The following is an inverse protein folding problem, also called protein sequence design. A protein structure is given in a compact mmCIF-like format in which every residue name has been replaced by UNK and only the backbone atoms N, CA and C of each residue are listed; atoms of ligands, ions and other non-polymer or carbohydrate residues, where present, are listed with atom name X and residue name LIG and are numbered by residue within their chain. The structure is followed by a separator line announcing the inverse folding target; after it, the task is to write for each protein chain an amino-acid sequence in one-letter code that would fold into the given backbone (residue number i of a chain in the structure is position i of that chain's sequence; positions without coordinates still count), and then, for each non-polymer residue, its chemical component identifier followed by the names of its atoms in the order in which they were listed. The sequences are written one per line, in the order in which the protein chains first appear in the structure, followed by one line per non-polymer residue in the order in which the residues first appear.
data_IF_296455540928
#
_entry.id   IF_296455540928
#
_cell.length_a   1.000
_cell.length_b   1.000
_cell.length_c   1.000
_cell.angle_alpha   90.00
_cell.angle_beta   90.00
_cell.angle_gamma   90.00
#
_symmetry.space_group_name_H-M   'P 1'
#
loop_
_entity.id
_entity.type
_entity.pdbx_description
1 polymer ?
#
# COMPACT_ATOMS: atom_id res chain seq x y z
N UNK A 1 20.51 -5.67 -6.51
CA UNK A 1 20.29 -5.36 -4.85
C UNK A 1 18.76 -5.45 -5.09
N UNK A 2 17.92 -6.05 -4.08
CA UNK A 2 16.49 -5.84 -4.36
C UNK A 2 16.05 -4.77 -2.92
N UNK A 3 15.15 -4.16 -3.88
CA UNK A 3 13.92 -3.00 -3.10
C UNK A 3 12.57 -3.37 -2.75
N UNK A 4 12.42 -2.83 -1.49
CA UNK A 4 11.04 -3.27 -1.28
C UNK A 4 9.52 -2.46 -1.67
N UNK A 5 8.73 -2.66 -2.62
CA UNK A 5 8.26 -1.16 -2.73
C UNK A 5 6.68 -1.74 -2.22
N UNK A 6 6.30 -0.25 -1.87
CA UNK A 6 5.14 -0.38 -1.18
C UNK A 6 3.57 0.32 -2.14
N UNK A 7 2.71 -0.84 -2.51
CA UNK A 7 2.01 -0.66 -3.74
C UNK A 7 0.67 -0.15 -2.25
N UNK A 8 0.20 0.72 -2.74
CA UNK A 8 -1.04 1.54 -2.00
C UNK A 8 -2.42 1.51 -3.02
N UNK A 9 -3.17 0.68 -2.69
CA UNK A 9 -4.63 0.07 -3.55
C UNK A 9 -5.92 0.93 -2.97
N UNK A 10 -6.80 1.36 -3.38
CA UNK A 10 -8.07 1.82 -2.88
C UNK A 10 -8.83 0.64 -3.56
N UNK A 11 -10.09 -0.08 -3.53
CA UNK A 11 -10.14 -0.68 -3.82
C UNK A 11 -9.32 -1.84 -4.68
N UNK A 12 -10.02 -1.71 -6.02
CA UNK A 12 -8.93 -2.68 -7.23
C UNK A 12 -8.11 -1.49 -7.47
N UNK A 13 -8.31 -0.19 -7.38
CA UNK A 13 -7.14 0.45 -8.52
C UNK A 13 -5.65 0.88 -7.49
N UNK A 14 -4.61 1.07 -8.50
CA UNK A 14 -3.24 1.29 -7.74
C UNK A 14 -3.49 2.99 -7.53
N UNK A 15 -2.64 3.45 -6.29
CA UNK A 15 -2.94 4.87 -6.09
C UNK A 15 -2.09 5.36 -5.81
N UNK A 16 -0.56 4.69 -5.26
CA UNK A 16 0.54 4.58 -4.65
C UNK A 16 1.56 3.33 -5.20
N UNK A 17 2.65 3.89 -5.76
CA UNK A 17 3.94 3.02 -5.62
C UNK A 17 5.55 3.50 -5.90
N UNK A 18 5.54 5.22 -5.10
CA UNK A 18 6.45 5.80 -4.85
C UNK A 18 7.39 5.09 -4.05
N UNK A 19 7.41 4.82 -2.93
CA UNK A 19 7.86 4.60 -1.29
C UNK A 19 8.63 3.30 -1.65
N UNK A 20 9.61 3.38 -1.61
CA UNK A 20 10.78 2.28 -1.46
C UNK A 20 11.19 1.94 -0.14
N UNK A 21 11.47 0.70 0.53
CA UNK A 21 12.32 0.62 1.37
C UNK A 21 13.51 -0.22 0.90
N UNK A 22 14.44 -0.73 1.58
CA UNK A 22 15.37 -1.10 1.74
C UNK A 22 15.48 -2.20 2.79
N UNK A 23 14.50 -2.23 3.79
CA UNK A 23 14.40 -2.99 4.87
C UNK A 23 12.68 -3.79 4.37
N UNK A 24 12.57 -4.87 4.62
CA UNK A 24 11.12 -5.35 4.73
C UNK A 24 10.22 -5.22 5.84
N UNK A 25 11.01 -5.52 6.76
CA UNK A 25 10.11 -5.45 7.66
C UNK A 25 9.33 -4.07 8.06
N UNK A 26 9.97 -2.83 7.73
CA UNK A 26 9.45 -1.77 7.57
C UNK A 26 8.84 -1.48 6.45
N UNK A 27 8.62 -2.15 5.31
CA UNK A 27 7.12 -1.98 4.34
C UNK A 27 6.64 -2.80 4.57
N UNK A 28 6.23 -4.11 5.38
CA UNK A 28 5.39 -4.67 6.02
C UNK A 28 4.30 -3.85 7.27
N UNK A 29 5.76 -3.36 7.91
CA UNK A 29 5.14 -2.39 8.98
C UNK A 29 3.88 -1.27 8.45
N UNK A 30 4.80 -0.81 7.35
CA UNK A 30 3.33 0.68 6.75
C UNK A 30 2.52 -0.28 6.15
N UNK A 31 2.47 -1.10 5.39
CA UNK A 31 1.71 -2.28 3.93
C UNK A 31 0.30 -2.30 5.13
N UNK A 32 0.54 -3.37 6.58
CA UNK A 32 -0.23 -3.42 7.82
C UNK A 32 -1.12 -2.11 8.26
N UNK A 33 -0.36 -1.18 8.43
CA UNK A 33 -1.38 -0.12 9.61
C UNK A 33 -1.90 0.49 8.53
N UNK A 34 -1.26 0.89 7.26
CA UNK A 34 -2.66 1.10 6.07
C UNK A 34 -3.60 0.61 5.55
N UNK A 35 -3.57 -0.63 5.64
CA UNK A 35 -4.46 -1.58 5.25
C UNK A 35 -5.35 -1.94 6.28
N UNK A 36 -5.29 -1.47 7.69
CA UNK A 36 -6.16 -1.65 8.90
C UNK A 36 -6.96 -0.19 8.92
N UNK A 37 -6.65 0.63 8.53
CA UNK A 37 -7.21 2.09 7.75
C UNK A 37 -8.95 2.03 7.85
N UNK A 38 -9.85 2.19 8.70
CA UNK A 38 -11.20 2.35 8.29
C UNK A 38 -11.34 3.21 6.75
N UNK A 39 -12.37 1.92 6.00
CA UNK A 39 -12.45 2.36 4.36
C UNK A 39 -12.95 4.01 4.09
N UNK A 40 -12.27 4.56 3.58
CA UNK A 40 -11.95 6.24 3.15
C UNK A 40 -13.73 6.10 1.85
N UNK A 41 -14.04 7.42 2.19
CA UNK A 41 -14.98 7.62 1.11
C UNK A 41 -14.55 8.16 -0.27
N UNK A 42 -15.00 7.43 -1.26
CA UNK A 42 -14.95 7.21 -2.55
C UNK A 42 -15.83 8.12 -4.08
N UNK A 43 -16.69 8.32 -3.02
CA UNK A 43 -17.76 9.27 -3.91
C UNK A 43 -19.10 8.54 -4.17
N UNK A 44 -20.11 9.08 -4.37
CA UNK A 44 -21.37 8.15 -4.74
C UNK A 44 -22.27 7.39 -3.37
N UNK A 45 -21.06 7.92 -2.40
CA UNK A 45 -22.14 7.06 -1.06
C UNK A 45 -21.12 6.08 -0.83
N UNK A 46 -20.56 5.88 -1.74
CA UNK A 46 -19.40 4.12 -1.47
C UNK A 46 -18.29 4.84 -0.92
N UNK A 47 -17.93 3.48 -0.02
CA UNK A 47 -16.42 3.46 0.48
C UNK A 47 -15.61 2.78 0.28
N UNK A 48 -14.34 2.90 0.04
CA UNK A 48 -13.26 2.37 -0.83
C UNK A 48 -12.45 1.75 0.41
N UNK A 49 -12.00 0.07 0.82
CA UNK A 49 -10.89 -0.14 1.69
C UNK A 49 -9.80 0.13 0.93
N UNK A 50 -8.92 0.68 1.91
CA UNK A 50 -7.25 1.13 1.36
C UNK A 50 -6.36 -0.98 1.60
N UNK A 51 -5.90 -0.58 0.83
CA UNK A 51 -4.98 -1.83 0.88
C UNK A 51 -3.72 -1.70 0.53
N UNK A 52 -2.65 -2.21 1.31
CA UNK A 52 -1.29 -1.65 0.97
C UNK A 52 -0.24 -3.00 0.90
N UNK A 53 0.76 -3.71 -0.32
CA UNK A 53 1.10 -4.54 0.02
C UNK A 53 2.71 -4.30 -0.32
N UNK A 54 3.59 -5.02 0.73
CA UNK A 54 4.94 -4.94 0.04
C UNK A 54 5.52 -5.91 -1.23
N UNK A 55 5.75 -5.25 -2.03
CA UNK A 55 6.74 -5.69 -3.15
C UNK A 55 8.17 -5.65 -3.61
N UNK A 56 8.69 -7.29 -3.36
CA UNK A 56 9.89 -6.78 -3.92
C UNK A 56 10.04 -6.30 -5.60
N UNK A 57 11.11 -5.90 -5.69
CA UNK A 57 11.69 -5.34 -6.87
C UNK A 57 13.36 -5.30 -7.21
N UNK A 58 13.59 -5.88 -8.13
CA UNK A 58 15.13 -5.55 -8.79
C UNK A 58 15.33 -3.99 -9.01
N UNK A 59 16.10 -4.12 -8.29
CA UNK A 59 16.97 -2.53 -8.42
C UNK A 59 17.51 -2.13 -9.62
#
# INVERSE_FOLDING_TARGET
MIVFVLYVYLGANVIDTTQKFVDIDRCLYFAERLSRQQSVPAGGGKRKKITAVCRPQPK
#
